data_IF_681958141841
#
_entry.id   IF_681958141841
#
_cell.length_a   1.000
_cell.length_b   1.000
_cell.length_c   1.000
_cell.angle_alpha   90.00
_cell.angle_beta   90.00
_cell.angle_gamma   90.00
#
_symmetry.space_group_name_H-M   'P 1'
#
loop_
_entity.id
_entity.type
_entity.pdbx_description
1 polymer ?
#
# COMPACT_ATOMS: atom_id res chain seq x y z
N UNK A 1 -18.23 1.24 -24.27
CA UNK A 1 -16.93 1.02 -24.22
C UNK A 1 -15.92 2.36 -23.43
N UNK A 2 -15.51 1.27 -21.97
CA UNK A 2 -14.75 2.38 -20.99
C UNK A 2 -13.32 2.95 -21.83
N UNK A 3 -13.31 4.08 -22.20
CA UNK A 3 -12.11 4.43 -23.31
C UNK A 3 -10.94 4.86 -22.53
N UNK A 4 -10.20 4.22 -22.39
CA UNK A 4 -9.16 4.26 -21.69
C UNK A 4 -8.35 2.92 -21.19
N UNK A 5 -9.45 1.59 -21.20
CA UNK A 5 -9.29 0.05 -20.22
C UNK A 5 -8.18 -0.51 -21.85
N UNK A 6 -7.32 -0.88 -21.18
CA UNK A 6 -6.03 -1.43 -22.03
C UNK A 6 -6.15 -3.05 -21.53
N UNK A 7 -5.84 -3.55 -20.53
CA UNK A 7 -6.62 -4.99 -20.06
C UNK A 7 -6.82 -4.80 -18.86
N UNK A 8 -7.72 -6.10 -18.58
CA UNK A 8 -8.39 -6.93 -17.01
C UNK A 8 -8.05 -8.18 -16.92
N UNK A 9 -7.22 -8.13 -15.88
CA UNK A 9 -7.09 -9.52 -15.33
C UNK A 9 -7.60 -9.79 -14.17
N UNK A 10 -8.34 -10.78 -14.13
CA UNK A 10 -9.46 -11.55 -13.18
C UNK A 10 -8.53 -12.76 -12.57
N UNK A 11 -8.30 -12.12 -11.33
CA UNK A 11 -8.26 -13.59 -10.42
C UNK A 11 -8.72 -14.39 -9.42
N UNK A 12 -9.78 -15.24 -9.54
CA UNK A 12 -11.25 -15.78 -9.32
C UNK A 12 -10.68 -16.05 -7.55
N UNK A 13 -9.17 -17.01 -7.51
CA UNK A 13 -9.22 -17.27 -6.09
C UNK A 13 -8.60 -15.99 -5.05
N UNK A 14 -7.86 -15.16 -5.75
CA UNK A 14 -8.04 -13.71 -4.84
C UNK A 14 -8.92 -12.87 -4.68
N UNK A 15 -10.23 -13.49 -5.69
CA UNK A 15 -11.17 -12.29 -5.46
C UNK A 15 -11.08 -10.61 -6.14
N UNK A 16 -9.69 -10.83 -6.87
CA UNK A 16 -9.14 -9.55 -7.14
C UNK A 16 -9.46 -9.56 -8.92
N UNK A 17 -9.56 -8.09 -9.04
CA UNK A 17 -9.42 -7.32 -10.66
C UNK A 17 -9.02 -6.42 -10.96
N UNK A 18 -7.52 -6.65 -11.65
CA UNK A 18 -6.59 -5.43 -12.06
C UNK A 18 -6.92 -5.27 -13.43
N UNK A 19 -7.33 -3.40 -13.68
CA UNK A 19 -7.64 -2.97 -14.45
C UNK A 19 -6.14 -1.87 -14.96
N UNK A 20 -5.85 -2.29 -16.30
CA UNK A 20 -4.79 -1.45 -16.88
C UNK A 20 -5.26 -0.32 -17.69
N UNK A 21 -4.39 0.11 -18.29
CA UNK A 21 -4.75 1.98 -18.86
C UNK A 21 -5.28 2.82 -18.37
N UNK A 22 -4.90 3.82 -19.59
CA UNK A 22 -5.09 5.59 -18.79
C UNK A 22 -6.85 5.26 -18.64
N UNK A 23 -7.21 4.72 -17.00
CA UNK A 23 -8.28 5.54 -16.76
C UNK A 23 -8.16 5.72 -15.33
N UNK A 24 -9.29 6.61 -14.53
CA UNK A 24 -9.36 7.01 -13.29
C UNK A 24 -10.02 5.69 -12.54
N UNK A 25 -9.17 5.34 -11.15
CA UNK A 25 -9.20 3.85 -10.45
C UNK A 25 -11.32 4.84 -9.54
N UNK A 26 -11.39 5.63 -9.36
CA UNK A 26 -12.62 5.80 -8.99
C UNK A 26 -13.77 5.70 -9.72
N UNK A 27 -13.76 5.89 -11.11
CA UNK A 27 -14.39 5.60 -12.30
C UNK A 27 -14.54 4.22 -11.97
N UNK A 28 -13.27 3.51 -12.42
CA UNK A 28 -13.55 2.06 -11.86
C UNK A 28 -13.71 1.26 -11.01
N UNK A 29 -13.68 2.15 -10.47
CA UNK A 29 -14.60 1.28 -8.53
C UNK A 29 -16.16 1.88 -8.61
N UNK A 30 -16.46 2.74 -9.13
CA UNK A 30 -18.03 3.24 -9.03
C UNK A 30 -18.64 2.23 -10.37
N UNK A 31 -17.70 1.54 -11.22
CA UNK A 31 -18.34 0.63 -12.33
C UNK A 31 -18.60 -0.86 -11.60
N UNK A 32 -17.37 -0.91 -10.57
CA UNK A 32 -17.66 -2.48 -10.09
C UNK A 32 -18.69 -2.75 -9.21
N UNK A 33 -18.45 -1.30 -8.12
CA UNK A 33 -20.16 -1.06 -7.36
C UNK A 33 -21.32 -1.30 -8.20
N UNK A 34 -21.66 -0.41 -9.21
CA UNK A 34 -22.85 -1.14 -10.05
C UNK A 34 -22.88 -2.21 -10.39
N UNK A 35 -22.47 -3.31 -10.06
CA UNK A 35 -22.70 -4.60 -10.22
C UNK A 35 -23.41 -5.43 -9.33
N UNK A 36 -23.77 -4.34 -8.17
CA UNK A 36 -24.27 -5.22 -7.01
C UNK A 36 -23.24 -5.61 -5.89
N UNK A 37 -22.30 -6.04 -6.48
CA UNK A 37 -20.74 -6.73 -5.61
C UNK A 37 -20.19 -5.47 -4.45
N UNK A 38 -19.90 -5.56 -3.72
CA UNK A 38 -18.88 -4.95 -2.47
C UNK A 38 -17.48 -5.15 -3.15
N UNK A 39 -17.10 -3.78 -3.84
CA UNK A 39 -15.49 -3.82 -4.25
C UNK A 39 -15.24 -2.62 -3.45
N UNK A 40 -13.75 -2.75 -3.57
CA UNK A 40 -12.97 -1.76 -2.96
C UNK A 40 -11.20 -1.77 -3.22
N UNK A 41 -10.77 -0.69 -3.44
CA UNK A 41 -9.13 -0.74 -3.99
C UNK A 41 -8.14 -1.55 -3.34
N UNK A 42 -7.44 -2.70 -4.52
CA UNK A 42 -6.73 -3.09 -3.40
C UNK A 42 -4.98 -2.40 -3.69
N UNK A 43 -4.18 -2.51 -3.09
CA UNK A 43 -4.04 -3.66 -1.98
C UNK A 43 -5.16 -2.38 -0.47
N UNK A 44 -5.74 -2.65 0.12
CA UNK A 44 -6.35 -2.20 0.86
C UNK A 44 -5.12 -2.12 2.46
N UNK A 45 -4.92 -1.14 2.64
CA UNK A 45 -4.03 -0.60 4.03
C UNK A 45 -4.80 0.21 4.71
N UNK A 46 -5.47 0.23 5.86
CA UNK A 46 -6.11 0.72 6.80
C UNK A 46 -5.60 1.73 7.08
N UNK A 47 -5.69 3.05 6.75
CA UNK A 47 -4.93 4.06 7.63
C UNK A 47 -4.46 3.03 8.68
N UNK A 48 -5.36 3.22 9.60
CA UNK A 48 -5.18 3.07 11.10
C UNK A 48 -4.57 2.14 11.43
N UNK A 49 -3.95 1.01 10.47
CA UNK A 49 -3.21 0.15 10.81
C UNK A 49 -1.65 0.18 11.10
N UNK A 50 -0.62 -0.27 12.15
CA UNK A 50 0.86 -0.10 11.54
C UNK A 50 1.46 -0.53 10.67
N UNK A 51 2.75 0.14 10.03
CA UNK A 51 3.13 -0.57 8.87
C UNK A 51 3.36 -2.29 8.77
N UNK A 52 2.96 -3.14 7.90
CA UNK A 52 2.89 -4.46 7.87
C UNK A 52 2.48 -5.30 9.12
N UNK A 53 1.02 -5.03 9.55
CA UNK A 53 0.34 -5.82 10.62
C UNK A 53 0.54 -6.92 10.67
N UNK A 54 0.92 -7.94 9.70
CA UNK A 54 0.84 -9.20 9.63
C UNK A 54 2.16 -9.93 9.54
N UNK A 55 3.61 -8.54 9.31
CA UNK A 55 5.03 -9.18 9.36
C UNK A 55 5.04 -9.90 10.75
N UNK A 56 5.84 -10.64 10.86
CA UNK A 56 6.46 -11.96 11.41
C UNK A 56 6.68 -10.89 12.86
N UNK A 57 7.75 -9.51 12.58
CA UNK A 57 7.91 -8.57 13.59
C UNK A 57 7.11 -8.62 14.64
N UNK A 58 5.74 -8.01 13.87
CA UNK A 58 4.67 -7.07 14.18
C UNK A 58 3.24 -7.99 15.02
N UNK A 59 3.13 -9.09 14.04
CA UNK A 59 1.97 -10.38 14.53
C UNK A 59 1.80 -10.70 15.60
N UNK A 60 1.48 -10.46 16.69
CA UNK A 60 1.52 -11.07 17.85
C UNK A 60 -0.05 -11.81 17.97
N UNK A 61 -0.14 -12.93 18.34
CA UNK A 61 -1.25 -14.10 18.34
C UNK A 61 -2.10 -13.72 19.77
N UNK A 62 -1.31 -12.91 20.67
CA UNK A 62 -2.30 -12.15 21.98
C UNK A 62 -2.80 -11.36 22.09
N UNK A 63 -2.63 -10.51 20.73
CA UNK A 63 -3.08 -9.26 21.10
C UNK A 63 -4.55 -9.07 20.29
N UNK A 64 -5.88 -7.91 21.18
CA UNK A 64 -6.66 -7.81 20.55
C UNK A 64 -6.98 -7.75 19.18
N UNK A 65 -7.57 -8.12 18.42
CA UNK A 65 -8.20 -7.66 16.92
C UNK A 65 -7.64 -6.38 16.71
N UNK A 66 -6.63 -5.96 15.53
CA UNK A 66 -6.48 -4.52 15.16
C UNK A 66 -5.35 -4.34 15.98
N UNK A 67 -4.75 -4.45 17.14
CA UNK A 67 -3.52 -4.00 17.83
C UNK A 67 -2.22 -5.06 17.39
N UNK A 68 -1.38 -4.51 17.10
CA UNK A 68 -0.25 -5.47 16.60
C UNK A 68 0.98 -4.95 17.76
N UNK A 69 1.87 -5.36 17.88
CA UNK A 69 3.17 -4.94 18.45
C UNK A 69 3.63 -3.41 18.02
N UNK A 70 4.25 -2.34 19.02
CA UNK A 70 5.21 -1.50 17.87
C UNK A 70 6.02 -1.74 17.50
N UNK A 71 6.70 -2.17 16.57
CA UNK A 71 7.96 -2.54 16.08
C UNK A 71 8.27 -1.26 15.47
N UNK A 72 9.68 -0.44 16.25
CA UNK A 72 10.24 0.06 15.23
C UNK A 72 10.85 -0.61 14.15
N UNK A 73 10.80 0.59 13.34
CA UNK A 73 11.26 0.24 12.24
C UNK A 73 13.01 0.55 12.33
N UNK A 74 13.66 -0.33 12.55
CA UNK A 74 15.19 -0.16 12.56
C UNK A 74 15.05 -0.76 11.16
N UNK A 75 16.16 -0.44 9.98
CA UNK A 75 16.38 -0.46 8.76
C UNK A 75 17.46 -1.89 8.54
N UNK A 76 16.79 -2.74 8.86
CA UNK A 76 17.63 -3.60 8.95
C UNK A 76 16.76 -5.19 8.20
N UNK A 77 16.75 -5.29 7.41
CA UNK A 77 16.00 -6.57 6.72
C UNK A 77 14.54 -6.67 6.74
N UNK A 78 14.03 -6.16 5.21
CA UNK A 78 13.55 -7.00 4.59
C UNK A 78 12.82 -6.07 3.14
N UNK A 79 13.62 -5.81 1.87
CA UNK A 79 13.39 -6.23 0.91
C UNK A 79 11.97 -6.11 0.48
N UNK A 80 11.04 -5.29 0.05
CA UNK A 80 10.65 -4.87 -0.86
C UNK A 80 9.25 -3.98 -0.76
N UNK A 81 8.85 -3.16 -1.36
CA UNK A 81 7.82 -1.99 -1.35
C UNK A 81 8.52 -0.19 -0.64
N UNK A 82 9.54 0.08 -1.49
CA UNK A 82 9.57 1.63 -1.07
C UNK A 82 8.56 2.98 -0.94
N UNK A 83 7.43 2.70 0.19
CA UNK A 83 6.95 3.82 0.31
C UNK A 83 7.04 4.99 0.34
N UNK A 84 6.80 5.36 -0.38
CA UNK A 84 6.76 6.86 -1.06
C UNK A 84 6.50 8.09 0.30
N UNK A 85 6.11 7.62 1.75
CA UNK A 85 6.27 8.32 2.98
C UNK A 85 7.19 7.70 3.81
N UNK A 86 8.56 6.94 3.09
CA UNK A 86 9.62 7.14 4.44
C UNK A 86 10.26 8.73 4.60
N UNK A 87 9.93 9.18 5.70
CA UNK A 87 10.70 10.68 6.19
C UNK A 87 12.26 9.98 5.71
N UNK A 88 12.88 9.19 5.95
CA UNK A 88 14.09 9.00 5.92
C UNK A 88 15.08 9.00 4.12
N UNK A 89 13.83 8.73 3.61
CA UNK A 89 14.06 8.79 1.87
C UNK A 89 13.93 10.17 1.65
N UNK A 90 12.95 11.28 2.11
CA UNK A 90 12.49 12.46 1.97
C UNK A 90 13.59 13.51 2.24
N UNK A 91 13.93 12.89 3.99
CA UNK A 91 15.21 13.78 4.35
C UNK A 91 16.28 13.42 3.70
N UNK A 92 16.62 12.89 3.42
CA UNK A 92 17.79 11.92 2.89
C UNK A 92 18.98 13.35 2.14
N UNK A 93 17.91 13.97 1.21
CA UNK A 93 18.67 15.26 0.35
C UNK A 93 18.05 16.61 1.00
N UNK A 94 17.98 16.52 2.25
CA UNK A 94 17.27 17.83 2.75
C UNK A 94 18.13 18.58 3.31
N UNK A 95 18.91 19.75 2.73
CA UNK A 95 20.10 20.74 3.37
C UNK A 95 19.38 21.03 4.55
N UNK A 96 18.52 21.14 5.40
CA UNK A 96 18.29 21.53 6.80
C UNK A 96 18.76 20.32 8.13
N UNK A 97 18.66 19.26 7.14
CA UNK A 97 19.17 18.04 7.61
C UNK A 97 20.38 17.39 8.23
N UNK A 98 21.23 17.64 9.37
CA UNK A 98 22.66 17.92 9.85
C UNK A 98 23.15 16.57 9.09
N UNK A 99 22.49 15.53 9.28
CA UNK A 99 22.76 14.01 8.96
C UNK A 99 22.48 13.67 8.02
N UNK A 100 22.01 14.54 6.61
CA UNK A 100 22.00 14.00 5.28
C UNK A 100 23.10 14.15 4.84
N UNK A 101 23.59 12.95 3.32
CA UNK A 101 24.77 13.55 2.68
C UNK A 101 23.91 14.30 1.38
N UNK A 102 24.76 15.75 0.97
CA UNK A 102 24.13 16.22 0.08
C UNK A 102 25.10 16.06 -1.13
N UNK A 103 24.70 15.63 -2.65
CA UNK A 103 25.70 15.32 -3.50
C UNK A 103 25.56 17.01 -4.13
N UNK A 104 27.08 17.38 -4.81
CA UNK A 104 27.28 18.27 -5.09
C UNK A 104 28.34 17.78 -6.41
#
# INVERSE_FOLDING_TARGET
MDLGVESVVINRKQQKVTVTGYVEANKVLKKAKSTGKKAEIWPYVPYNLVAQPYAIASYDKKAPPGYVRRVDHNMTTTGTISRFEDPAYVTMFSDDNSNACSIM
#
